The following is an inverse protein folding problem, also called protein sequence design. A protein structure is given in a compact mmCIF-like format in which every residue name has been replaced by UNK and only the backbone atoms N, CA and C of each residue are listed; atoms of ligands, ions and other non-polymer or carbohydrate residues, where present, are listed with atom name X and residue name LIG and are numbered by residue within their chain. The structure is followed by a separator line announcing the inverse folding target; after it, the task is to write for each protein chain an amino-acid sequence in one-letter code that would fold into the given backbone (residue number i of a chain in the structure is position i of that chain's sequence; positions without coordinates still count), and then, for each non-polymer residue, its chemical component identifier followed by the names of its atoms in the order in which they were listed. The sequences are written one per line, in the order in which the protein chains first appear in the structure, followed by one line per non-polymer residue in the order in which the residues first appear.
data_IF_361586697773
#
_entry.id   IF_361586697773
#
_cell.length_a   1.000
_cell.length_b   1.000
_cell.length_c   1.000
_cell.angle_alpha   90.00
_cell.angle_beta   90.00
_cell.angle_gamma   90.00
#
_symmetry.space_group_name_H-M   'P 1'
#
loop_
_entity.id
_entity.type
_entity.pdbx_description
1 polymer ?
#
# COMPACT_ATOMS: atom_id res chain seq x y z
N UNK A 1 -3.07 34.11 -10.24
CA UNK A 1 -3.36 32.75 -9.69
C UNK A 1 -3.93 31.41 -10.40
N UNK A 2 -3.57 30.32 -10.67
CA UNK A 2 -3.60 28.98 -11.60
C UNK A 2 -3.78 28.15 -10.64
N UNK A 3 -4.75 27.65 -10.13
CA UNK A 3 -5.38 26.02 -9.31
C UNK A 3 -4.81 24.92 -10.32
N UNK A 4 -4.07 23.77 -10.01
CA UNK A 4 -3.55 23.15 -10.92
C UNK A 4 -5.09 22.15 -9.97
N UNK A 5 -5.52 21.38 -10.80
CA UNK A 5 -6.31 20.27 -10.16
C UNK A 5 -5.91 19.03 -10.67
N UNK A 6 -5.43 17.99 -10.11
CA UNK A 6 -5.06 16.76 -10.19
C UNK A 6 -6.47 15.60 -10.60
N UNK A 7 -6.03 15.26 -12.19
CA UNK A 7 -7.27 13.91 -12.61
C UNK A 7 -6.88 12.87 -12.05
N UNK A 8 -7.37 12.32 -10.51
CA UNK A 8 -6.97 11.01 -10.63
C UNK A 8 -7.77 10.03 -11.59
N UNK A 9 -7.21 9.61 -12.39
CA UNK A 9 -7.78 8.04 -13.79
C UNK A 9 -6.74 7.98 -14.31
N UNK A 10 -5.71 7.79 -13.85
CA UNK A 10 -4.56 6.72 -14.56
C UNK A 10 -5.00 5.39 -14.42
N UNK A 11 -5.55 4.75 -14.83
CA UNK A 11 -5.69 3.27 -15.05
C UNK A 11 -4.46 2.37 -15.75
N UNK A 12 -4.08 1.71 -14.80
CA UNK A 12 -2.73 1.03 -15.09
C UNK A 12 -3.21 0.52 -16.12
N UNK A 13 -2.28 0.17 -17.45
CA UNK A 13 -2.23 -0.83 -18.67
C UNK A 13 -1.55 -2.07 -18.21
N UNK A 14 -3.15 -2.53 -17.76
CA UNK A 14 -2.40 -4.22 -16.92
C UNK A 14 -3.80 -4.81 -17.10
N UNK A 15 -5.13 -4.01 -16.13
CA UNK A 15 -6.17 -4.72 -16.30
C UNK A 15 -7.21 -5.08 -17.02
N UNK A 16 -7.46 -6.58 -17.64
CA UNK A 16 -8.53 -6.93 -18.87
C UNK A 16 -9.83 -6.15 -18.30
N UNK A 17 -10.05 -5.17 -19.05
CA UNK A 17 -11.71 -4.99 -18.92
C UNK A 17 -12.82 -5.62 -19.13
N UNK A 18 -12.94 -6.41 -18.72
CA UNK A 18 -13.80 -7.84 -18.94
C UNK A 18 -15.02 -7.58 -19.75
N UNK A 19 -15.19 -7.18 -20.61
CA UNK A 19 -16.06 -6.87 -21.56
C UNK A 19 -17.49 -8.00 -21.47
N UNK A 20 -18.28 -7.49 -20.61
CA UNK A 20 -19.51 -7.72 -20.42
C UNK A 20 -20.54 -8.42 -21.89
N UNK A 21 -20.18 -9.40 -22.71
CA UNK A 21 -20.91 -9.85 -23.85
C UNK A 21 -22.20 -10.33 -23.54
N UNK A 22 -23.43 -10.17 -23.41
CA UNK A 22 -24.51 -10.26 -23.32
C UNK A 22 -24.71 -11.72 -24.52
N UNK A 23 -24.91 -13.09 -23.99
CA UNK A 23 -25.39 -13.69 -24.60
C UNK A 23 -26.53 -14.19 -24.80
N UNK A 24 -27.11 -13.80 -25.91
CA UNK A 24 -28.62 -14.26 -26.19
C UNK A 24 -28.97 -15.75 -26.70
N UNK A 25 -29.66 -16.15 -25.62
CA UNK A 25 -30.26 -17.49 -25.16
C UNK A 25 -31.13 -17.75 -26.19
N UNK A 26 -30.90 -17.96 -27.49
CA UNK A 26 -32.29 -18.40 -28.23
C UNK A 26 -33.15 -19.68 -27.05
N UNK A 27 -34.59 -19.41 -26.96
CA UNK A 27 -35.37 -20.02 -26.55
C UNK A 27 -35.77 -21.18 -27.40
N UNK A 28 -35.40 -22.47 -27.94
CA UNK A 28 -36.46 -23.67 -28.02
C UNK A 28 -36.77 -24.15 -26.91
N UNK A 29 -38.20 -23.64 -27.01
CA UNK A 29 -39.00 -24.92 -26.16
C UNK A 29 -38.87 -25.90 -26.70
N UNK A 30 -38.56 -27.13 -25.61
CA UNK A 30 -39.54 -28.01 -25.63
C UNK A 30 -39.40 -28.38 -24.10
N UNK A 31 -40.75 -29.20 -23.93
CA UNK A 31 -41.31 -29.65 -22.78
C UNK A 31 -41.19 -31.10 -22.87
N UNK A 32 -40.42 -31.53 -21.50
CA UNK A 32 -40.74 -32.29 -21.01
C UNK A 32 -40.56 -32.52 -19.08
N UNK A 33 -41.23 -32.49 -18.55
CA UNK A 33 -41.09 -32.65 -16.77
C UNK A 33 -41.03 -34.25 -16.40
N UNK A 34 -40.26 -34.13 -15.50
CA UNK A 34 -40.20 -35.41 -14.81
C UNK A 34 -40.59 -34.57 -13.01
N UNK A 35 -41.71 -34.86 -12.27
CA UNK A 35 -41.69 -34.97 -10.85
C UNK A 35 -40.70 -35.68 -10.40
N UNK A 36 -39.89 -34.72 -9.41
CA UNK A 36 -38.92 -35.36 -8.59
C UNK A 36 -39.68 -34.53 -7.21
N UNK A 37 -40.36 -35.70 -6.94
CA UNK A 37 -40.87 -35.44 -5.10
C UNK A 37 -39.43 -35.34 -3.87
N UNK A 38 -38.69 -34.10 -4.13
CA UNK A 38 -37.30 -33.97 -3.50
C UNK A 38 -38.16 -33.04 -2.19
N UNK A 39 -38.12 -33.63 -1.28
CA UNK A 39 -38.02 -33.44 0.10
C UNK A 39 -37.22 -31.91 0.51
N UNK A 40 -37.78 -30.97 0.62
CA UNK A 40 -37.23 -29.84 0.78
C UNK A 40 -36.57 -29.57 2.21
N UNK A 41 -35.26 -30.36 2.46
CA UNK A 41 -34.20 -29.53 4.01
C UNK A 41 -33.65 -28.93 3.04
N UNK A 42 -34.23 -28.00 2.13
CA UNK A 42 -33.43 -26.91 1.44
C UNK A 42 -33.15 -26.09 2.48
N UNK A 43 -31.85 -25.74 3.28
CA UNK A 43 -31.47 -24.62 3.82
C UNK A 43 -31.53 -23.75 3.01
N UNK A 44 -32.40 -22.40 3.10
CA UNK A 44 -32.80 -21.31 2.39
C UNK A 44 -31.71 -20.70 1.65
N UNK A 45 -31.39 -20.56 0.51
CA UNK A 45 -29.86 -20.12 -0.09
C UNK A 45 -29.15 -19.39 0.77
N UNK A 46 -29.72 -18.24 1.32
CA UNK A 46 -29.00 -17.29 2.61
C UNK A 46 -28.02 -18.17 3.80
N UNK A 47 -29.01 -19.54 4.12
CA UNK A 47 -28.36 -20.12 5.36
C UNK A 47 -27.02 -20.80 4.75
N UNK A 48 -27.23 -20.79 3.14
CA UNK A 48 -25.65 -22.10 2.80
C UNK A 48 -24.80 -20.81 2.82
N UNK A 49 -24.66 -19.78 1.99
CA UNK A 49 -23.98 -18.73 1.70
C UNK A 49 -24.18 -18.19 3.15
N UNK A 50 -24.20 -17.82 4.32
CA UNK A 50 -23.59 -17.60 5.70
C UNK A 50 -23.01 -18.61 6.61
N UNK A 51 -23.14 -20.13 6.00
CA UNK A 51 -22.34 -21.14 6.71
C UNK A 51 -20.92 -21.27 5.71
N UNK A 52 -20.79 -20.88 4.25
CA UNK A 52 -19.62 -20.86 3.44
C UNK A 52 -19.12 -19.61 3.89
N UNK A 53 -19.58 -18.52 4.40
CA UNK A 53 -18.56 -17.74 4.45
C UNK A 53 -18.15 -17.59 6.05
N UNK A 54 -18.69 -18.34 6.88
CA UNK A 54 -18.57 -18.79 8.22
C UNK A 54 -16.91 -19.55 7.81
N UNK A 55 -17.44 -20.70 7.21
CA UNK A 55 -16.36 -21.35 7.03
C UNK A 55 -14.58 -20.81 6.37
N UNK A 56 -15.25 -20.12 5.54
CA UNK A 56 -14.07 -19.45 4.84
C UNK A 56 -13.41 -18.67 5.67
N UNK A 57 -13.82 -18.13 6.59
CA UNK A 57 -13.37 -17.01 8.12
C UNK A 57 -12.45 -17.76 8.81
N UNK A 58 -13.11 -18.89 9.12
CA UNK A 58 -12.31 -19.60 9.93
C UNK A 58 -11.31 -20.75 9.06
N UNK A 59 -11.37 -20.64 8.00
CA UNK A 59 -10.18 -21.10 7.76
C UNK A 59 -8.96 -20.51 7.21
N UNK A 60 -9.43 -18.76 7.09
CA UNK A 60 -8.10 -18.09 7.11
C UNK A 60 -7.80 -17.48 8.39
N UNK A 61 -8.48 -17.65 9.50
CA UNK A 61 -7.35 -17.22 10.90
C UNK A 61 -6.32 -18.62 11.63
N UNK A 62 -5.39 -18.39 10.22
CA UNK A 62 -4.15 -18.66 10.65
C UNK A 62 -3.53 -18.11 12.15
N UNK A 63 -3.81 -18.91 13.09
CA UNK A 63 -3.45 -18.35 14.16
C UNK A 63 -1.79 -17.92 14.02
N UNK A 64 -1.55 -16.37 14.12
CA UNK A 64 0.10 -15.88 14.39
C UNK A 64 0.73 -16.62 15.16
N UNK A 65 1.62 -17.84 14.23
CA UNK A 65 2.41 -18.86 14.57
C UNK A 65 3.38 -18.15 15.49
N UNK A 66 3.18 -18.21 17.31
CA UNK A 66 4.08 -17.94 17.77
C UNK A 66 6.06 -18.04 17.62
N UNK A 67 6.68 -16.83 16.85
CA UNK A 67 7.87 -17.10 16.95
C UNK A 67 8.53 -17.58 18.23
N UNK A 68 9.24 -18.60 18.08
CA UNK A 68 9.94 -19.10 19.07
C UNK A 68 10.82 -17.56 20.20
N UNK A 69 11.16 -17.42 21.03
CA UNK A 69 11.80 -16.00 21.47
C UNK A 69 13.11 -16.07 20.80
N UNK A 70 14.13 -17.23 20.59
CA UNK A 70 15.41 -17.34 19.56
C UNK A 70 15.20 -16.53 18.77
N UNK A 71 14.04 -16.70 17.77
CA UNK A 71 13.61 -16.13 16.50
C UNK A 71 13.25 -14.79 16.70
N UNK A 72 12.47 -14.26 17.31
CA UNK A 72 12.07 -12.98 18.04
C UNK A 72 13.40 -12.00 18.13
N UNK A 73 14.17 -12.38 19.27
CA UNK A 73 15.53 -12.15 19.58
C UNK A 73 16.33 -11.83 18.63
N UNK A 74 16.76 -12.85 17.80
CA UNK A 74 17.36 -12.58 16.44
C UNK A 74 16.95 -11.45 15.33
N UNK A 75 15.39 -11.66 15.43
CA UNK A 75 14.50 -10.21 14.70
C UNK A 75 14.94 -9.01 14.64
N UNK A 76 14.46 -8.88 16.47
CA UNK A 76 15.14 -7.44 16.93
C UNK A 76 16.36 -6.84 17.03
N UNK A 77 17.30 -7.82 16.73
CA UNK A 77 18.91 -7.88 16.88
C UNK A 77 19.07 -7.00 15.83
N UNK A 78 18.67 -7.89 14.79
CA UNK A 78 18.57 -7.28 13.22
C UNK A 78 18.07 -5.79 13.11
N UNK A 79 16.92 -5.56 13.92
CA UNK A 79 16.39 -4.29 13.67
C UNK A 79 17.37 -3.33 14.24
N UNK A 80 17.59 -3.33 15.59
CA UNK A 80 18.95 -2.65 16.41
C UNK A 80 19.94 -2.56 15.23
N UNK A 81 20.83 -3.41 14.83
CA UNK A 81 21.45 -2.96 13.59
C UNK A 81 21.42 -2.32 12.71
N UNK A 82 20.43 -2.71 12.23
CA UNK A 82 19.96 -1.43 11.43
C UNK A 82 19.34 0.24 11.31
N UNK A 83 18.43 0.02 13.19
CA UNK A 83 18.56 1.38 13.53
C UNK A 83 19.86 2.25 13.82
N UNK A 84 20.96 1.09 14.35
CA UNK A 84 22.07 2.17 14.40
C UNK A 84 22.69 2.40 12.88
N UNK A 85 22.58 1.67 12.39
CA UNK A 85 23.13 2.06 11.14
C UNK A 85 22.69 2.93 10.67
N UNK A 86 21.43 3.45 10.44
CA UNK A 86 20.69 4.62 9.73
C UNK A 86 20.94 5.64 10.56
N UNK A 87 21.04 5.62 11.63
CA UNK A 87 21.44 6.87 13.09
C UNK A 87 22.68 7.30 12.33
N UNK A 88 23.78 6.62 12.06
CA UNK A 88 25.01 6.67 11.96
C UNK A 88 25.39 7.90 10.35
N UNK A 89 23.99 7.23 9.60
CA UNK A 89 24.11 7.62 8.13
C UNK A 89 23.31 9.23 8.10
N UNK A 90 22.27 9.30 9.17
CA UNK A 90 21.38 10.33 9.67
C UNK A 90 22.37 11.59 10.31
N UNK A 91 23.27 10.69 10.85
CA UNK A 91 24.29 11.45 11.83
C UNK A 91 25.14 12.53 10.77
N UNK A 92 25.87 11.48 10.04
CA UNK A 92 26.78 11.78 8.97
C UNK A 92 26.37 12.42 7.85
N UNK A 93 24.80 12.86 7.19
CA UNK A 93 24.30 13.75 6.45
C UNK A 93 23.99 14.79 7.40
N UNK A 94 23.27 15.16 8.87
CA UNK A 94 23.32 16.11 9.43
C UNK A 94 24.28 17.12 9.26
N UNK A 95 25.86 16.70 9.64
CA UNK A 95 26.90 17.21 9.90
C UNK A 95 27.13 17.87 8.57
N UNK A 96 26.91 17.24 7.48
CA UNK A 96 27.36 17.49 5.82
C UNK A 96 26.83 18.37 5.93
N UNK A 97 25.12 18.27 6.03
CA UNK A 97 24.25 19.88 5.96
C UNK A 97 24.70 21.36 6.94
N UNK A 98 25.26 20.60 7.99
CA UNK A 98 25.45 21.96 8.69
C UNK A 98 26.74 22.32 8.30
N UNK A 99 27.82 21.49 7.87
CA UNK A 99 28.73 22.06 6.74
C UNK A 99 29.09 23.21 5.73
N UNK A 100 28.19 22.70 4.71
CA UNK A 100 27.26 23.01 3.72
C UNK A 100 26.58 24.57 4.24
N UNK A 101 25.87 24.58 5.19
CA UNK A 101 25.29 25.66 5.60
C UNK A 101 26.09 26.89 6.26
N UNK A 102 27.09 26.60 6.72
CA UNK A 102 28.52 27.27 7.40
C UNK A 102 29.21 27.77 6.21
N UNK A 103 29.49 26.94 5.45
CA UNK A 103 30.30 27.51 4.03
C UNK A 103 29.12 28.74 3.18
N UNK A 104 28.14 28.54 3.29
CA UNK A 104 27.58 29.59 2.76
C UNK A 104 27.32 30.59 3.40
N UNK A 105 27.03 30.46 5.18
CA UNK A 105 27.23 31.79 5.45
C UNK A 105 28.38 32.53 5.31
N UNK A 106 29.83 32.02 4.99
CA UNK A 106 30.80 32.63 5.45
C UNK A 106 30.99 33.36 4.06
N UNK A 107 30.51 32.64 3.07
CA UNK A 107 30.34 33.21 1.75
C UNK A 107 29.51 34.60 1.33
N UNK A 108 28.23 34.22 2.17
CA UNK A 108 27.45 35.83 2.37
C UNK A 108 27.68 36.72 3.16
N UNK A 109 28.76 36.09 3.90
CA UNK A 109 29.53 37.17 5.01
C UNK A 109 30.67 38.31 3.90
N UNK A 110 31.39 37.00 3.23
CA UNK A 110 32.28 37.80 2.48
C UNK A 110 31.65 38.53 1.61
N UNK A 111 30.38 38.33 1.01
CA UNK A 111 29.50 39.11 -0.42
C UNK A 111 28.92 40.19 0.24
N UNK A 112 28.51 40.34 1.39
CA UNK A 112 27.94 41.74 2.03
C UNK A 112 29.25 42.34 2.45
N UNK A 113 30.15 42.03 3.21
CA UNK A 113 31.15 43.33 3.16
C UNK A 113 31.79 43.78 1.87
N UNK A 114 32.09 43.01 0.71
CA UNK A 114 32.23 43.74 -0.68
C UNK A 114 31.14 44.39 -1.54
N UNK A 115 29.74 43.88 -0.68
CA UNK A 115 28.62 45.24 -1.14
C UNK A 115 28.84 46.65 -0.46
N UNK A 116 29.33 46.58 0.69
CA UNK A 116 29.53 47.88 2.10
C UNK A 116 30.61 48.24 0.97
N UNK A 117 31.91 47.40 0.87
CA UNK A 117 32.92 48.39 0.33
C UNK A 117 32.86 49.34 -1.17
N UNK A 118 32.09 48.36 -2.00
CA UNK A 118 31.45 49.01 -3.03
C UNK A 118 30.95 50.45 -2.85
N UNK A 119 29.61 50.75 -1.98
CA UNK A 119 28.39 51.67 -1.20
C UNK A 119 29.16 52.52 -0.87
N UNK A 120 30.49 52.51 -0.29
CA UNK A 120 31.35 53.57 0.66
C UNK A 120 32.28 53.88 -0.47
N UNK A 121 32.27 53.82 -1.89
CA UNK A 121 32.79 54.44 -2.92
C UNK A 121 32.26 55.28 -3.56
#
# INVERSE_FOLDING_TARGET
GRWVRWATGGGYPGVPSRRRERFLVRRTSDSSSPDVDSKEDGLDMDEIWEQEAVADVEATEEKPKELSGDARNRALAGLLDQALMDRKQLERALTATIEATRAENMALRVEIERVKASAEL
#
